data_IF_024753923642
#
_entry.id   IF_024753923642
#
_cell.length_a   1.000
_cell.length_b   1.000
_cell.length_c   1.000
_cell.angle_alpha   90.00
_cell.angle_beta   90.00
_cell.angle_gamma   90.00
#
_symmetry.space_group_name_H-M   'P 1'
#
loop_
_entity.id
_entity.type
_entity.pdbx_description
1 polymer ?
#
# COMPACT_ATOMS: atom_id res chain seq x y z
N UNK A 1 8.26 72.11 32.36
CA UNK A 1 10.08 71.79 32.47
C UNK A 1 10.14 70.79 33.72
N UNK A 2 10.40 69.73 33.95
CA UNK A 2 11.17 68.60 34.47
C UNK A 2 10.50 68.24 35.76
N UNK A 3 10.49 67.00 36.54
CA UNK A 3 11.37 65.77 36.12
C UNK A 3 10.47 64.38 36.17
N UNK A 4 11.15 62.87 36.47
CA UNK A 4 10.81 62.25 37.08
C UNK A 4 9.65 61.32 37.20
N UNK A 5 9.39 60.55 38.04
CA UNK A 5 10.40 58.44 37.66
C UNK A 5 9.13 57.52 37.81
N UNK A 6 8.87 56.84 36.66
CA UNK A 6 9.72 55.45 37.59
C UNK A 6 8.08 54.16 38.14
N UNK A 7 8.04 53.43 36.99
CA UNK A 7 7.95 51.84 37.49
C UNK A 7 6.57 51.43 38.74
N UNK A 8 5.35 50.62 38.36
CA UNK A 8 5.27 49.16 38.81
C UNK A 8 4.61 48.56 37.73
N UNK A 9 4.38 47.49 36.95
CA UNK A 9 3.23 46.48 37.20
C UNK A 9 3.36 45.25 35.91
N UNK A 10 4.73 44.87 35.90
CA UNK A 10 5.50 43.64 35.23
C UNK A 10 5.94 42.68 36.42
N UNK A 11 5.60 42.63 37.39
CA UNK A 11 6.08 41.52 37.91
C UNK A 11 5.10 40.19 38.96
N UNK A 12 3.91 39.99 37.65
CA UNK A 12 2.61 39.01 38.38
C UNK A 12 1.93 38.44 36.86
N UNK A 13 2.99 37.61 36.00
CA UNK A 13 2.95 36.70 35.30
C UNK A 13 3.37 35.51 35.36
N UNK A 14 4.95 35.84 35.35
CA UNK A 14 5.69 34.29 35.58
C UNK A 14 5.29 33.44 36.67
N UNK A 15 4.47 34.03 37.65
CA UNK A 15 4.16 33.05 39.27
C UNK A 15 2.90 32.58 39.13
N UNK A 16 2.49 32.85 38.02
CA UNK A 16 0.69 31.70 37.76
C UNK A 16 0.94 30.89 37.06
N UNK A 17 1.87 30.30 36.29
CA UNK A 17 2.15 29.42 35.04
C UNK A 17 2.80 28.08 36.12
N UNK A 18 3.73 28.91 37.02
CA UNK A 18 4.34 27.91 38.17
C UNK A 18 3.44 27.47 39.12
N UNK A 19 2.84 27.83 39.35
CA UNK A 19 1.44 27.76 40.67
C UNK A 19 0.50 26.72 40.13
N UNK A 20 0.49 26.96 38.40
CA UNK A 20 -0.66 25.94 37.85
C UNK A 20 0.61 24.77 37.64
N UNK A 21 1.57 24.94 37.52
CA UNK A 21 2.20 23.87 37.25
C UNK A 21 2.29 22.81 38.73
N UNK A 22 2.97 23.52 39.27
CA UNK A 22 3.34 22.88 41.35
C UNK A 22 1.93 22.16 41.46
N UNK A 23 0.63 23.01 41.39
CA UNK A 23 -0.64 22.27 41.64
C UNK A 23 -1.21 20.97 40.93
N UNK A 24 -0.77 21.08 39.73
CA UNK A 24 -1.26 19.93 38.75
C UNK A 24 -0.27 19.13 39.11
N UNK A 25 1.24 19.06 39.38
CA UNK A 25 1.90 18.20 39.90
C UNK A 25 1.47 17.49 41.46
N UNK A 26 0.98 18.54 42.14
CA UNK A 26 1.16 17.58 43.58
C UNK A 26 -0.59 17.38 43.66
N UNK A 27 -1.61 17.46 42.61
CA UNK A 27 -2.53 16.76 42.93
C UNK A 27 -2.93 15.90 41.95
N UNK A 28 -1.84 15.31 41.21
CA UNK A 28 -1.89 14.23 40.07
C UNK A 28 -1.07 13.54 39.95
N UNK A 29 -0.18 13.33 40.72
CA UNK A 29 1.57 12.61 40.72
C UNK A 29 1.87 12.00 39.12
N UNK A 30 0.84 10.82 38.76
CA UNK A 30 0.67 10.42 38.07
C UNK A 30 0.63 11.23 36.49
N UNK A 31 0.00 12.22 36.34
CA UNK A 31 0.43 12.98 35.27
C UNK A 31 2.01 14.07 35.15
N UNK A 32 2.58 14.08 36.43
CA UNK A 32 4.08 14.24 36.30
C UNK A 32 4.70 13.40 35.50
N UNK A 33 4.55 12.51 35.82
CA UNK A 33 5.20 10.84 35.41
C UNK A 33 4.68 11.13 34.04
N UNK A 34 3.75 10.90 33.46
CA UNK A 34 3.74 11.14 32.14
C UNK A 34 4.27 12.34 30.76
N UNK A 35 3.96 13.70 31.91
CA UNK A 35 4.67 14.51 31.46
C UNK A 35 6.30 14.73 31.57
N UNK A 36 6.95 14.25 32.10
CA UNK A 36 8.16 13.53 32.43
C UNK A 36 8.95 12.06 31.35
N UNK A 37 7.56 11.34 31.32
CA UNK A 37 8.22 10.28 30.34
C UNK A 37 8.18 10.92 28.90
N UNK A 38 7.22 11.78 28.71
CA UNK A 38 7.06 12.28 27.37
C UNK A 38 8.16 13.61 26.60
N UNK A 39 8.51 14.30 27.90
CA UNK A 39 9.99 14.62 27.81
C UNK A 39 10.71 13.95 27.84
N UNK A 40 10.69 13.27 28.49
CA UNK A 40 12.37 11.65 28.49
C UNK A 40 11.96 11.31 27.25
N UNK A 41 11.44 11.25 26.38
CA UNK A 41 10.96 10.12 24.99
C UNK A 41 11.19 11.09 23.88
N UNK A 42 10.97 12.65 23.82
CA UNK A 42 10.94 13.66 23.13
C UNK A 42 12.99 14.12 22.71
N UNK A 43 13.60 14.02 24.18
CA UNK A 43 14.33 14.33 24.53
C UNK A 43 15.60 13.12 23.79
N UNK A 44 14.61 11.84 24.40
CA UNK A 44 15.56 10.17 23.15
C UNK A 44 14.96 10.73 21.41
N UNK A 45 13.94 10.74 21.65
CA UNK A 45 13.46 11.01 19.70
C UNK A 45 14.92 11.92 19.36
N UNK A 46 14.94 13.21 19.92
CA UNK A 46 15.83 14.34 19.58
C UNK A 46 17.26 13.85 19.24
N UNK A 47 17.43 13.28 20.44
CA UNK A 47 18.69 12.98 20.98
C UNK A 47 19.46 11.77 19.85
N UNK A 48 18.26 11.23 19.26
CA UNK A 48 18.48 10.21 18.14
C UNK A 48 18.12 10.94 16.34
N UNK A 49 17.34 11.55 16.52
CA UNK A 49 17.63 12.59 15.40
C UNK A 49 18.87 13.14 14.89
N UNK A 50 19.65 13.88 16.51
CA UNK A 50 20.85 14.80 16.24
C UNK A 50 22.13 13.90 16.04
N UNK A 51 22.26 12.85 17.07
CA UNK A 51 23.28 11.69 16.42
C UNK A 51 22.87 11.47 14.83
N UNK A 52 21.69 10.95 14.59
CA UNK A 52 21.85 11.18 12.69
C UNK A 52 21.59 12.49 11.86
N UNK A 53 21.96 13.42 12.80
CA UNK A 53 22.17 14.82 11.82
C UNK A 53 21.01 14.68 10.98
N UNK A 54 19.95 14.65 11.62
CA UNK A 54 18.41 15.68 11.42
C UNK A 54 18.39 16.62 12.68
N UNK A 55 18.13 17.46 12.03
CA UNK A 55 17.83 18.70 13.37
C UNK A 55 16.74 18.79 13.33
N UNK A 56 15.99 17.61 14.82
CA UNK A 56 14.71 17.62 15.28
C UNK A 56 14.26 18.77 15.96
N UNK A 57 13.81 19.70 15.09
CA UNK A 57 13.19 21.01 16.42
C UNK A 57 11.82 20.55 17.85
N UNK A 58 12.49 20.43 18.27
CA UNK A 58 11.48 19.99 19.89
C UNK A 58 10.46 21.26 20.27
N UNK A 59 10.70 22.37 19.90
CA UNK A 59 10.20 23.59 19.90
C UNK A 59 8.66 23.57 19.69
N UNK A 60 8.03 23.11 18.77
CA UNK A 60 6.49 22.41 17.93
C UNK A 60 6.23 21.59 19.09
N UNK A 61 6.67 20.38 20.07
CA UNK A 61 6.67 19.65 20.50
C UNK A 61 6.28 19.98 21.79
N UNK A 62 7.10 20.87 22.37
CA UNK A 62 7.27 21.32 23.80
C UNK A 62 6.37 22.49 23.87
N UNK A 63 6.67 23.13 22.72
CA UNK A 63 4.85 24.30 22.90
C UNK A 63 3.86 23.61 22.72
N UNK A 64 3.75 22.38 21.96
CA UNK A 64 2.77 21.53 21.93
C UNK A 64 1.94 20.73 23.35
N UNK A 65 2.95 20.51 24.01
CA UNK A 65 2.71 19.92 25.31
C UNK A 65 2.30 21.02 26.33
N UNK A 66 3.54 21.98 26.28
CA UNK A 66 2.74 23.72 27.02
C UNK A 66 1.19 23.55 26.85
N UNK A 67 0.93 23.44 25.51
CA UNK A 67 -0.26 24.21 25.09
C UNK A 67 -1.35 23.36 25.53
N UNK A 68 -1.33 22.18 25.56
CA UNK A 68 -2.33 20.69 26.37
C UNK A 68 -2.23 20.47 27.99
N UNK A 69 -1.26 21.36 28.22
CA UNK A 69 -1.11 21.48 29.79
C UNK A 69 -2.05 22.71 30.24
N UNK A 70 -1.90 23.60 29.39
CA UNK A 70 -3.36 24.89 29.26
C UNK A 70 -4.56 24.39 29.08
N UNK A 71 -5.36 23.77 28.06
CA UNK A 71 -6.22 23.47 27.67
C UNK A 71 -6.98 22.21 27.85
N UNK A 72 -6.74 21.61 28.91
CA UNK A 72 -7.62 20.85 29.99
C UNK A 72 -8.38 21.90 30.59
N UNK A 73 -9.82 21.55 30.61
CA UNK A 73 -10.44 21.83 31.76
C UNK A 73 -10.43 21.49 32.89
N UNK A 74 -9.63 22.23 33.79
CA UNK A 74 -9.84 21.45 35.07
C UNK A 74 -11.13 21.56 35.86
N UNK A 75 -11.87 20.78 35.99
CA UNK A 75 -13.08 20.98 36.54
C UNK A 75 -12.81 19.08 37.61
N UNK A 76 -12.68 20.04 38.63
CA UNK A 76 -12.33 18.75 39.47
C UNK A 76 -13.08 17.35 39.78
N UNK A 77 -14.28 16.72 38.78
CA UNK A 77 -14.97 15.87 38.46
C UNK A 77 -14.31 14.92 37.51
N UNK A 78 -13.53 15.47 36.38
CA UNK A 78 -12.73 14.77 35.90
C UNK A 78 -11.32 13.94 36.27
N UNK A 79 -10.78 14.54 37.18
CA UNK A 79 -9.88 14.15 37.68
C UNK A 79 -9.81 12.72 38.53
N UNK A 80 -11.10 12.43 39.50
CA UNK A 80 -12.09 11.30 40.09
C UNK A 80 -12.14 10.01 39.00
N UNK A 81 -12.53 10.97 37.50
CA UNK A 81 -12.90 10.14 36.58
C UNK A 81 -12.02 9.37 35.69
N UNK A 82 -10.88 10.06 35.66
CA UNK A 82 -9.38 9.85 35.14
C UNK A 82 -8.77 8.94 36.26
N UNK A 83 -8.80 8.49 37.49
CA UNK A 83 -8.62 8.04 38.51
C UNK A 83 -9.68 6.95 38.58
N UNK A 84 -10.61 6.50 38.11
CA UNK A 84 -11.30 5.35 38.00
C UNK A 84 -11.16 4.91 36.27
N UNK A 85 -10.71 5.19 35.48
CA UNK A 85 -10.27 5.25 34.21
C UNK A 85 -9.04 4.77 34.34
N UNK A 86 -8.81 3.42 34.21
CA UNK A 86 -7.40 2.31 34.28
C UNK A 86 -6.35 3.67 34.11
N UNK A 87 -5.77 4.21 34.69
CA UNK A 87 -4.79 5.07 34.45
C UNK A 87 -3.63 4.71 33.18
N UNK A 88 -3.18 3.16 33.12
CA UNK A 88 -2.26 2.52 31.85
C UNK A 88 -3.35 2.66 30.80
N UNK A 89 -4.49 2.86 30.47
CA UNK A 89 -5.42 2.61 29.17
C UNK A 89 -5.33 4.37 28.34
N UNK A 90 -5.02 5.58 30.06
CA UNK A 90 -5.30 6.75 29.37
C UNK A 90 -3.60 7.15 28.94
N UNK A 91 -2.30 6.48 29.92
CA UNK A 91 -1.37 6.81 29.45
C UNK A 91 -1.02 5.84 28.21
N UNK A 92 -1.57 4.59 27.68
CA UNK A 92 -1.46 3.90 26.41
C UNK A 92 -1.94 4.76 24.79
N UNK A 93 -3.07 5.63 25.11
CA UNK A 93 -4.14 6.17 24.29
C UNK A 93 -3.57 7.55 24.48
N UNK A 94 -2.49 7.80 25.28
CA UNK A 94 -1.90 9.42 25.23
C UNK A 94 -0.83 9.41 24.11
N UNK A 95 -0.29 8.06 24.84
CA UNK A 95 0.99 7.80 23.86
C UNK A 95 1.00 7.56 22.58
N UNK A 96 0.00 6.58 22.11
CA UNK A 96 -0.55 6.27 20.67
C UNK A 96 -0.81 7.46 20.11
N UNK A 97 -1.18 8.58 20.68
CA UNK A 97 -1.77 9.63 20.04
C UNK A 97 -0.32 10.91 19.39
N UNK A 98 0.31 10.80 20.66
CA UNK A 98 1.45 11.41 20.30
C UNK A 98 2.28 10.48 19.88
N UNK A 99 2.93 9.28 19.44
CA UNK A 99 3.32 8.74 17.91
C UNK A 99 3.00 9.19 17.11
N UNK A 100 1.28 9.36 17.31
CA UNK A 100 0.88 9.52 15.77
C UNK A 100 1.56 11.09 15.34
N UNK A 101 1.00 12.03 16.07
CA UNK A 101 2.00 13.55 15.63
C UNK A 101 3.03 13.42 15.67
N UNK A 102 3.94 13.20 16.18
CA UNK A 102 5.79 12.97 16.41
C UNK A 102 5.79 11.97 14.92
N UNK A 103 4.98 11.53 14.30
CA UNK A 103 5.30 10.68 13.00
C UNK A 103 4.95 11.10 11.83
N UNK A 104 3.82 12.12 11.93
CA UNK A 104 3.01 12.90 10.79
C UNK A 104 4.30 14.11 10.67
N UNK A 105 5.01 14.74 11.96
CA UNK A 105 5.55 15.99 11.62
C UNK A 105 7.02 15.37 11.47
N UNK A 106 7.52 14.12 11.71
CA UNK A 106 8.39 13.51 11.20
C UNK A 106 9.02 13.13 10.09
N UNK A 107 7.26 12.57 9.68
CA UNK A 107 7.59 12.34 7.99
C UNK A 107 7.69 14.00 6.86
N UNK A 108 6.30 15.12 7.63
CA UNK A 108 6.71 16.41 6.89
C UNK A 108 8.25 16.74 6.67
N UNK A 109 9.01 16.45 7.54
CA UNK A 109 10.02 17.09 7.68
C UNK A 109 11.22 15.91 6.89
N UNK A 110 10.79 14.86 6.55
CA UNK A 110 11.63 13.84 5.64
C UNK A 110 10.68 14.25 3.99
N UNK A 111 10.09 14.64 3.90
CA UNK A 111 9.56 15.10 2.44
C UNK A 111 9.92 16.34 2.30
N UNK A 112 9.68 17.82 3.40
CA UNK A 112 10.87 18.78 3.24
C UNK A 112 12.12 18.37 2.47
N UNK A 113 12.88 17.83 3.30
CA UNK A 113 14.31 17.31 3.37
C UNK A 113 14.69 16.80 1.90
N UNK A 114 13.87 15.44 0.96
CA UNK A 114 14.06 15.07 0.10
C UNK A 114 13.72 15.96 -0.89
N UNK A 115 12.29 16.71 -0.92
CA UNK A 115 12.32 18.02 -1.80
C UNK A 115 13.22 18.73 -2.21
N UNK A 116 13.63 19.46 -1.25
CA UNK A 116 15.40 20.32 -1.24
C UNK A 116 16.18 19.85 -2.14
N UNK A 117 16.84 18.58 -1.19
CA UNK A 117 17.88 17.47 -1.94
C UNK A 117 17.60 17.54 -3.71
N UNK A 118 16.24 17.22 -4.19
CA UNK A 118 15.75 17.35 -5.45
C UNK A 118 16.11 18.55 -6.20
N UNK A 119 15.68 19.25 -5.44
CA UNK A 119 15.74 20.49 -6.33
C UNK A 119 16.67 21.25 -6.38
N UNK A 120 17.60 21.49 -5.10
CA UNK A 120 19.04 21.79 -5.12
C UNK A 120 19.86 21.07 -6.57
N UNK A 121 19.65 19.85 -6.32
CA UNK A 121 20.12 19.36 -7.87
C UNK A 121 19.31 19.56 -9.24
N UNK A 122 18.46 20.06 -9.74
CA UNK A 122 17.82 20.35 -10.61
C UNK A 122 17.96 21.29 -10.71
N UNK A 123 18.21 22.76 -9.96
CA UNK A 123 18.34 24.14 -10.19
C UNK A 123 20.02 24.10 -10.04
N UNK A 124 20.27 23.01 -10.28
CA UNK A 124 22.18 23.20 -10.71
C UNK A 124 22.21 22.78 -12.08
N UNK A 125 21.40 22.16 -12.59
CA UNK A 125 21.29 21.99 -13.90
C UNK A 125 21.13 22.98 -14.94
N UNK A 126 19.67 23.81 -14.69
CA UNK A 126 19.43 25.22 -15.69
C UNK A 126 20.26 26.24 -15.68
N UNK A 127 21.37 26.20 -14.51
CA UNK A 127 22.24 27.09 -14.48
C UNK A 127 23.59 27.00 -15.20
N UNK A 128 23.60 25.64 -15.29
CA UNK A 128 24.77 25.00 -16.53
C UNK A 128 24.82 24.46 -17.57
N UNK A 129 23.39 24.41 -18.03
CA UNK A 129 23.32 24.52 -19.41
C UNK A 129 23.51 25.34 -20.09
N UNK A 130 23.76 26.88 -19.87
CA UNK A 130 23.38 27.86 -20.30
C UNK A 130 25.23 28.08 -20.55
N UNK A 131 26.09 27.12 -20.56
CA UNK A 131 27.53 27.60 -20.51
C UNK A 131 28.41 26.83 -20.76
N UNK A 132 28.16 25.19 -21.51
CA UNK A 132 28.70 24.66 -22.30
C UNK A 132 27.96 22.91 -22.54
N UNK A 133 28.75 22.63 -24.18
CA UNK A 133 27.99 21.55 -24.30
C UNK A 133 28.95 20.36 -23.62
N UNK A 134 28.50 19.64 -22.43
CA UNK A 134 29.09 18.76 -22.04
C UNK A 134 29.05 17.21 -21.56
N UNK A 135 29.86 16.55 -22.48
CA UNK A 135 29.85 15.04 -22.44
C UNK A 135 29.30 14.29 -21.70
N UNK A 136 28.74 13.43 -21.53
CA UNK A 136 27.97 12.30 -21.34
C UNK A 136 28.18 12.21 -19.74
N UNK A 137 29.63 11.59 -19.03
CA UNK A 137 30.35 11.29 -18.48
C UNK A 137 29.99 12.18 -17.31
N UNK A 138 29.80 13.29 -17.10
CA UNK A 138 29.44 14.39 -16.03
C UNK A 138 27.73 14.34 -15.24
N UNK A 139 26.76 13.78 -16.16
CA UNK A 139 25.34 13.51 -16.07
C UNK A 139 25.32 12.16 -15.25
N UNK A 140 26.27 10.93 -14.86
CA UNK A 140 26.46 10.07 -13.93
C UNK A 140 26.44 10.29 -12.35
N UNK A 141 27.85 11.28 -12.55
CA UNK A 141 28.07 11.79 -11.21
C UNK A 141 27.37 12.20 -10.37
N UNK A 142 26.36 13.48 -11.07
CA UNK A 142 25.56 13.86 -10.20
C UNK A 142 24.25 13.56 -9.87
N UNK A 143 23.87 12.52 -10.65
CA UNK A 143 22.75 11.40 -10.41
C UNK A 143 23.03 10.60 -8.97
N UNK A 144 24.26 10.46 -9.35
CA UNK A 144 24.48 9.26 -7.84
C UNK A 144 24.70 10.22 -6.91
N UNK A 145 25.19 11.77 -6.71
CA UNK A 145 25.13 12.63 -5.86
C UNK A 145 23.58 12.68 -4.88
N UNK A 146 22.40 12.79 -6.15
CA UNK A 146 21.15 12.96 -5.58
C UNK A 146 20.43 11.37 -4.99
N UNK A 147 20.73 10.59 -5.62
CA UNK A 147 20.84 9.21 -5.01
C UNK A 147 21.20 8.75 -3.69
N UNK A 148 22.47 9.33 -3.62
CA UNK A 148 23.41 8.76 -1.85
C UNK A 148 22.38 9.80 -1.20
N UNK A 149 22.39 11.17 -1.20
CA UNK A 149 21.62 11.87 -0.07
C UNK A 149 20.24 11.68 -0.06
N UNK A 150 19.68 11.00 -0.84
CA UNK A 150 18.05 10.68 -0.70
C UNK A 150 18.42 9.28 0.33
N UNK A 151 19.33 8.53 -0.27
CA UNK A 151 19.57 7.07 0.35
C UNK A 151 20.25 7.31 1.89
N UNK A 152 20.65 8.42 2.45
CA UNK A 152 21.36 9.02 3.43
C UNK A 152 19.87 9.40 4.52
N UNK A 153 18.37 9.83 3.85
CA UNK A 153 17.90 10.75 4.70
C UNK A 153 16.98 9.77 4.89
N UNK A 154 16.40 8.50 3.99
CA UNK A 154 15.74 7.20 3.69
C UNK A 154 15.91 6.26 5.19
N UNK A 155 17.77 6.14 4.93
CA UNK A 155 18.39 5.58 6.02
C UNK A 155 18.32 5.97 7.81
N UNK A 156 17.89 7.40 7.65
CA UNK A 156 17.55 7.97 8.96
C UNK A 156 16.19 7.81 9.02
N UNK A 157 15.31 7.66 8.37
CA UNK A 157 14.27 8.01 8.26
C UNK A 157 13.42 6.63 9.08
N UNK A 158 14.15 5.54 8.32
CA UNK A 158 13.79 4.10 8.62
C UNK A 158 14.33 3.63 10.43
N UNK A 159 15.62 4.25 10.61
CA UNK A 159 16.35 4.17 12.17
C UNK A 159 14.79 4.62 13.05
N UNK A 160 14.18 5.63 12.74
CA UNK A 160 13.67 6.70 13.76
C UNK A 160 12.16 5.95 13.32
N UNK A 161 11.84 5.41 12.65
CA UNK A 161 10.49 4.44 12.52
C UNK A 161 10.98 3.21 13.16
N UNK A 162 12.15 2.76 13.27
CA UNK A 162 12.04 1.29 14.32
C UNK A 162 11.59 1.85 15.24
N UNK A 163 12.40 2.62 16.05
CA UNK A 163 12.18 2.97 17.33
C UNK A 163 10.78 3.71 17.82
N UNK A 164 9.87 4.39 16.95
CA UNK A 164 8.63 4.71 17.09
C UNK A 164 8.04 3.34 17.02
N UNK A 165 7.81 2.48 16.05
CA UNK A 165 7.35 1.51 15.98
C UNK A 165 5.76 1.44 15.62
N UNK A 166 5.39 2.45 14.93
CA UNK A 166 4.35 2.75 14.22
C UNK A 166 2.99 2.04 14.35
N UNK A 167 1.82 1.92 14.76
CA UNK A 167 1.01 0.53 14.75
C UNK A 167 0.76 0.12 13.06
N UNK A 168 0.48 -1.29 13.12
CA UNK A 168 0.36 -1.60 12.20
C UNK A 168 -0.83 -1.18 11.46
N UNK A 169 -1.96 -1.03 12.62
CA UNK A 169 -3.60 -0.60 12.03
C UNK A 169 -3.33 0.64 11.61
N UNK A 170 -4.16 1.58 11.00
CA UNK A 170 -4.17 2.55 10.95
C UNK A 170 -5.72 2.93 11.09
N UNK A 171 -6.03 4.03 12.22
CA UNK A 171 -7.29 4.81 11.76
C UNK A 171 -7.01 5.63 10.57
N UNK A 172 -8.64 6.40 9.85
CA UNK A 172 -8.74 6.36 9.25
C UNK A 172 -8.30 8.10 9.01
N UNK A 173 -7.83 8.83 10.05
CA UNK A 173 -6.80 10.25 10.29
C UNK A 173 -5.49 9.48 10.06
N UNK A 174 -5.17 8.06 9.80
CA UNK A 174 -3.62 8.28 9.96
C UNK A 174 -3.19 7.07 8.24
N UNK A 175 -4.15 7.16 7.49
CA UNK A 175 -4.25 6.99 6.10
C UNK A 175 -3.05 7.57 5.56
N UNK A 176 -2.87 9.12 6.04
CA UNK A 176 -1.72 9.92 5.14
C UNK A 176 -0.02 9.21 5.51
N UNK A 177 0.11 8.57 6.41
CA UNK A 177 1.04 7.79 6.56
C UNK A 177 1.29 6.74 5.51
N UNK A 178 -0.03 5.87 5.28
CA UNK A 178 0.32 5.21 4.21
C UNK A 178 0.62 5.61 2.99
N UNK A 179 -0.44 6.66 2.83
CA UNK A 179 0.22 7.39 1.52
C UNK A 179 1.41 7.93 1.19
N UNK A 180 2.20 8.79 2.51
CA UNK A 180 3.45 8.86 2.14
C UNK A 180 4.28 7.82 2.29
N UNK A 181 4.38 6.95 2.66
CA UNK A 181 5.26 5.64 2.56
C UNK A 181 5.40 5.15 0.77
N UNK A 182 4.23 5.08 0.40
CA UNK A 182 3.90 4.63 -0.78
C UNK A 182 4.49 5.56 -1.75
N UNK A 183 4.27 7.11 -1.53
CA UNK A 183 5.01 8.27 -2.28
C UNK A 183 6.61 8.04 -1.83
N UNK A 184 7.17 7.78 -1.00
CA UNK A 184 8.71 7.77 -0.54
C UNK A 184 9.42 6.18 -1.60
N UNK A 185 8.30 5.19 -1.69
CA UNK A 185 8.67 4.29 -2.86
C UNK A 185 8.87 4.59 -4.29
N UNK A 186 7.87 5.65 -4.72
CA UNK A 186 7.79 6.29 -6.13
C UNK A 186 9.14 7.24 -6.00
N UNK A 187 9.19 7.86 -4.81
CA UNK A 187 10.68 8.74 -4.48
C UNK A 187 12.04 8.34 -4.89
N UNK A 188 12.05 6.94 -4.55
CA UNK A 188 13.19 5.87 -4.34
C UNK A 188 13.38 5.24 -5.86
N UNK A 189 12.56 5.08 -6.69
CA UNK A 189 12.59 4.92 -8.14
C UNK A 189 13.14 6.34 -9.17
N UNK A 190 12.37 7.35 -8.47
CA UNK A 190 12.79 8.89 -9.18
C UNK A 190 14.30 9.14 -9.23
N UNK A 191 14.89 8.73 -8.36
CA UNK A 191 16.26 9.21 -8.06
C UNK A 191 16.88 7.72 -8.26
N UNK A 192 16.21 6.80 -8.57
CA UNK A 192 17.22 5.45 -8.89
C UNK A 192 18.26 4.94 -7.84
N UNK A 193 17.33 4.93 -6.08
CA UNK A 193 18.03 4.13 -5.54
C UNK A 193 18.46 2.71 -5.37
N UNK A 194 19.58 2.53 -5.64
CA UNK A 194 20.20 0.90 -5.75
C UNK A 194 20.19 0.26 -4.48
N UNK A 195 20.15 0.82 -3.30
CA UNK A 195 19.84 0.20 -1.94
C UNK A 195 18.70 -1.44 -1.76
N UNK A 196 18.83 -2.37 -2.08
CA UNK A 196 17.43 -3.18 -2.16
C UNK A 196 17.32 -3.14 -0.93
N UNK A 197 18.24 -3.32 0.23
CA UNK A 197 18.03 -3.68 1.62
C UNK A 197 17.26 -2.64 2.14
N UNK A 198 17.54 -1.27 1.51
CA UNK A 198 16.40 0.20 1.82
C UNK A 198 14.89 -0.27 1.55
N UNK A 199 15.16 -0.07 0.32
CA UNK A 199 13.87 -0.51 -0.71
C UNK A 199 12.18 -1.67 0.20
N UNK A 200 13.77 -2.67 -0.04
CA UNK A 200 12.55 -4.05 1.43
C UNK A 200 12.48 -3.93 2.29
N UNK A 201 13.72 -2.96 2.96
CA UNK A 201 12.63 -2.15 4.65
C UNK A 201 11.64 -1.30 3.80
N UNK A 202 11.31 -0.19 3.24
CA UNK A 202 10.23 0.23 3.13
C UNK A 202 9.04 -0.32 2.49
N UNK A 203 9.31 -1.46 1.42
CA UNK A 203 8.11 -2.35 0.90
C UNK A 203 7.43 -2.86 2.42
N UNK A 204 8.48 -3.55 3.14
CA UNK A 204 7.71 -3.76 4.22
C UNK A 204 7.14 -3.27 5.34
N UNK A 205 7.41 -1.88 5.39
CA UNK A 205 7.16 -0.42 6.02
C UNK A 205 5.59 -0.33 5.58
N UNK A 206 4.94 -0.71 4.18
CA UNK A 206 3.94 -0.22 3.84
C UNK A 206 3.08 -1.36 3.48
N UNK A 207 3.94 -2.42 3.59
CA UNK A 207 2.82 -3.95 3.39
C UNK A 207 2.32 -3.89 4.70
N UNK A 208 3.18 -3.15 6.30
CA UNK A 208 2.61 -4.24 6.95
C UNK A 208 1.42 -3.29 7.68
N UNK A 209 0.64 -2.37 6.48
CA UNK A 209 -0.30 -1.48 7.28
C UNK A 209 -1.42 -2.04 6.73
N UNK A 210 -2.67 -1.81 7.66
CA UNK A 210 -3.73 -2.15 7.42
C UNK A 210 -4.69 -1.47 8.28
N UNK A 211 -6.25 -1.40 7.39
CA UNK A 211 -6.85 -1.11 8.59
C UNK A 211 -8.26 -1.31 8.76
N UNK A 212 -8.08 -1.36 9.98
CA UNK A 212 -9.53 -2.40 10.63
C UNK A 212 -11.08 -2.21 10.43
N UNK A 213 -11.63 -1.01 9.52
CA UNK A 213 -12.67 -0.48 8.85
C UNK A 213 -12.90 -0.89 7.68
N UNK A 214 -13.16 -1.67 6.90
CA UNK A 214 -12.59 -1.94 5.73
C UNK A 214 -13.91 -0.85 4.72
N UNK A 215 -14.88 -0.15 5.05
CA UNK A 215 -15.36 1.04 4.88
C UNK A 215 -14.49 1.95 4.43
N UNK A 216 -13.34 2.57 4.93
CA UNK A 216 -12.60 3.69 4.46
C UNK A 216 -11.69 3.74 4.12
N UNK A 217 -11.46 1.64 3.38
CA UNK A 217 -10.48 1.97 2.71
C UNK A 217 -10.50 1.89 1.14
N UNK A 218 -11.66 2.43 0.58
CA UNK A 218 -12.14 3.03 -0.78
C UNK A 218 -11.49 4.47 -0.94
N UNK A 219 -10.95 4.97 -0.03
CA UNK A 219 -10.35 6.62 -0.30
C UNK A 219 -9.29 6.04 -0.01
N UNK A 220 -8.50 5.28 0.21
CA UNK A 220 -7.07 5.17 0.47
C UNK A 220 -6.20 5.65 -0.76
N UNK A 221 -5.95 6.44 -0.97
CA UNK A 221 -5.19 6.96 -2.70
C UNK A 221 -3.87 6.70 -2.82
N UNK A 222 -4.00 5.55 -4.25
CA UNK A 222 -2.75 4.87 -4.38
C UNK A 222 -1.85 5.89 -5.05
N UNK A 223 -0.97 6.05 -5.15
CA UNK A 223 0.09 6.81 -5.89
C UNK A 223 0.03 6.10 -7.13
N UNK A 224 -0.14 7.01 -8.03
CA UNK A 224 0.00 6.55 -9.58
C UNK A 224 1.56 6.08 -9.83
N UNK A 225 2.00 5.15 -10.07
CA UNK A 225 3.60 4.91 -10.10
C UNK A 225 4.06 4.63 -11.70
N UNK A 226 4.79 5.41 -12.25
CA UNK A 226 5.17 5.39 -13.43
C UNK A 226 5.69 4.16 -14.20
N UNK A 227 5.51 4.08 -15.46
CA UNK A 227 5.98 2.96 -16.11
C UNK A 227 7.47 2.62 -15.76
N UNK A 228 7.89 1.23 -15.77
CA UNK A 228 9.12 0.71 -15.10
C UNK A 228 9.19 0.53 -13.52
N UNK A 229 8.30 1.43 -12.60
CA UNK A 229 8.20 1.31 -11.49
C UNK A 229 8.00 -0.10 -10.77
N UNK A 230 7.21 -1.21 -11.11
CA UNK A 230 7.34 -2.59 -11.33
C UNK A 230 8.45 -3.25 -11.27
N UNK A 231 8.80 -3.15 -12.17
CA UNK A 231 10.39 -4.23 -12.45
C UNK A 231 11.45 -3.24 -11.48
N UNK A 232 11.44 -1.91 -11.27
CA UNK A 232 12.28 -1.66 -9.97
C UNK A 232 12.07 -2.53 -9.02
N UNK A 233 10.92 -2.04 -8.66
CA UNK A 233 10.77 -2.82 -7.20
C UNK A 233 10.90 -4.58 -7.71
N UNK A 234 10.66 -5.37 -8.42
CA UNK A 234 10.87 -6.98 -8.85
C UNK A 234 12.57 -6.98 -8.68
N UNK A 235 13.28 -6.15 -9.27
CA UNK A 235 14.68 -6.16 -9.49
C UNK A 235 15.46 -6.03 -7.96
N UNK A 236 14.75 -5.22 -6.96
CA UNK A 236 15.58 -4.68 -5.58
C UNK A 236 15.05 -6.22 -4.43
N UNK A 237 13.20 -6.61 -4.88
CA UNK A 237 13.32 -7.64 -3.76
C UNK A 237 14.13 -9.21 -4.28
N UNK A 238 14.73 -9.12 -5.80
CA UNK A 238 15.49 -10.14 -6.11
C UNK A 238 16.64 -10.25 -5.65
N UNK A 239 17.38 -8.92 -5.70
CA UNK A 239 18.92 -8.08 -5.28
C UNK A 239 18.72 -8.36 -4.01
N UNK A 240 17.95 -8.34 -2.87
CA UNK A 240 17.83 -8.12 -1.18
C UNK A 240 16.70 -9.97 -0.84
N UNK A 241 17.24 -10.95 -2.14
CA UNK A 241 16.62 -12.31 -1.67
C UNK A 241 15.22 -12.35 -0.90
N UNK A 242 14.30 -11.03 -1.16
CA UNK A 242 13.14 -10.90 -0.25
C UNK A 242 11.84 -11.53 -1.23
N UNK A 243 11.23 -12.57 -0.98
CA UNK A 243 10.28 -13.31 -1.01
C UNK A 243 8.77 -12.20 -0.97
N UNK A 244 8.82 -11.30 -1.96
CA UNK A 244 7.75 -10.61 -1.98
C UNK A 244 6.55 -11.25 -2.17
N UNK A 245 6.24 -12.02 -3.05
CA UNK A 245 4.80 -12.69 -2.71
C UNK A 245 4.58 -13.43 -1.75
N UNK A 246 5.01 -14.26 -0.86
CA UNK A 246 5.17 -15.33 0.00
C UNK A 246 4.61 -14.14 1.41
N UNK A 247 4.98 -12.82 1.57
CA UNK A 247 5.25 -11.86 1.95
C UNK A 247 4.09 -11.22 2.19
N UNK A 248 3.43 -11.12 0.93
CA UNK A 248 1.83 -10.33 0.64
C UNK A 248 1.21 -11.34 0.99
N UNK A 249 1.34 -12.45 0.54
CA UNK A 249 0.47 -13.67 1.21
C UNK A 249 -0.23 -13.60 2.91
N UNK A 250 1.29 -13.63 3.84
CA UNK A 250 0.76 -13.39 4.84
C UNK A 250 0.56 -12.63 5.73
N UNK A 251 0.48 -11.63 4.83
CA UNK A 251 -0.19 -10.23 5.50
C UNK A 251 -1.57 -9.71 4.08
N UNK A 252 -2.50 -10.54 4.06
CA UNK A 252 -3.69 -10.54 3.43
C UNK A 252 -4.69 -9.31 4.23
N UNK A 253 -4.87 -8.56 3.45
CA UNK A 253 -6.39 -7.66 4.12
C UNK A 253 -5.52 -6.48 4.65
N UNK A 254 -4.18 -5.92 4.08
CA UNK A 254 -3.07 -4.81 4.36
C UNK A 254 -3.83 -3.79 3.46
N UNK A 255 -3.32 -2.49 3.62
CA UNK A 255 -3.51 -0.98 2.59
C UNK A 255 -2.70 -1.67 1.18
N UNK A 256 -1.77 -2.24 1.26
CA UNK A 256 -1.29 -2.83 -0.21
C UNK A 256 -1.97 -3.75 -1.02
N UNK A 257 -2.28 -4.92 -0.29
CA UNK A 257 -3.34 -5.33 -1.09
C UNK A 257 -4.44 -4.32 -2.39
N UNK A 258 -4.46 -3.02 -1.83
CA UNK A 258 -5.23 -1.84 -2.26
C UNK A 258 -4.04 -1.07 -3.35
N UNK A 259 -3.01 -1.70 -3.51
CA UNK A 259 -1.97 -1.57 -4.17
C UNK A 259 -2.41 -2.44 -4.93
N UNK A 260 -3.21 -1.62 -6.30
CA UNK A 260 -3.25 -2.52 -7.65
C UNK A 260 -2.36 -3.14 -8.46
N UNK A 261 -1.54 -2.36 -7.92
CA UNK A 261 0.40 -2.84 -8.92
C UNK A 261 0.60 -4.26 -8.68
N UNK A 262 0.14 -4.90 -7.38
CA UNK A 262 0.96 -6.45 -7.35
C UNK A 262 -0.65 -7.34 -7.72
N UNK A 263 -2.00 -6.80 -8.06
CA UNK A 263 -2.99 -8.02 -8.30
C UNK A 263 -2.80 -8.03 -10.32
N UNK A 264 -2.64 -9.50 -10.12
CA UNK A 264 -3.27 -10.07 -11.65
C UNK A 264 -4.27 -9.40 -12.23
N UNK A 265 -5.09 -9.47 -11.69
CA UNK A 265 -6.76 -9.28 -11.51
C UNK A 265 -7.28 -7.54 -12.27
N UNK A 266 -6.42 -6.89 -11.26
CA UNK A 266 -6.06 -5.26 -11.64
C UNK A 266 -5.89 -5.64 -12.81
N UNK A 267 -4.14 -5.62 -13.11
CA UNK A 267 -3.41 -5.71 -14.40
C UNK A 267 -4.37 -6.08 -15.13
N UNK A 268 -5.04 -6.58 -15.37
CA UNK A 268 -5.46 -7.57 -16.69
C UNK A 268 -7.24 -6.41 -16.89
N UNK A 269 -7.36 -6.11 -15.39
CA UNK A 269 -8.57 -4.78 -16.08
C UNK A 269 -8.12 -4.08 -16.53
N UNK A 270 -7.15 -3.21 -16.35
CA UNK A 270 -6.94 -1.73 -16.89
C UNK A 270 -6.45 -2.40 -18.25
N UNK A 271 -6.24 -3.88 -18.86
CA UNK A 271 -5.00 -4.14 -20.30
C UNK A 271 -3.98 -4.02 -19.94
N UNK A 272 -3.13 -4.01 -18.81
CA UNK A 272 -1.72 -3.80 -18.84
C UNK A 272 -1.03 -5.47 -19.42
N UNK A 273 -0.74 -5.99 -20.23
CA UNK A 273 -0.19 -7.10 -20.75
C UNK A 273 1.30 -7.33 -20.15
N UNK A 274 1.96 -6.07 -19.96
CA UNK A 274 3.66 -6.29 -20.03
C UNK A 274 2.93 -6.20 -18.38
N UNK A 275 2.67 -6.06 -17.64
CA UNK A 275 2.56 -6.11 -15.74
C UNK A 275 1.67 -7.05 -15.72
N UNK A 276 0.90 -7.97 -16.18
CA UNK A 276 0.74 -9.54 -16.27
C UNK A 276 1.35 -10.15 -16.55
N UNK A 277 2.23 -10.50 -17.86
CA UNK A 277 3.37 -11.06 -17.89
C UNK A 277 4.09 -11.48 -16.73
N UNK A 278 4.18 -9.76 -16.21
CA UNK A 278 5.42 -9.88 -15.16
C UNK A 278 4.91 -10.10 -14.06
N UNK A 279 3.93 -10.37 -13.44
CA UNK A 279 3.53 -10.69 -12.51
C UNK A 279 3.71 -12.07 -12.07
N UNK A 280 3.00 -12.45 -13.38
CA UNK A 280 2.68 -14.07 -13.45
C UNK A 280 4.53 -15.14 -13.41
N UNK A 281 5.23 -13.85 -14.46
CA UNK A 281 6.86 -14.54 -14.54
C UNK A 281 7.27 -14.77 -13.16
N UNK A 282 6.74 -13.80 -12.26
CA UNK A 282 7.89 -14.08 -10.71
C UNK A 282 6.73 -14.58 -9.74
N UNK A 283 5.78 -15.76 -10.01
CA UNK A 283 4.67 -16.27 -9.08
C UNK A 283 3.77 -15.54 -8.53
N UNK A 284 3.25 -14.61 -9.13
CA UNK A 284 1.95 -13.83 -8.19
C UNK A 284 1.13 -14.86 -8.67
N UNK A 285 0.28 -14.99 -7.02
CA UNK A 285 -1.33 -15.85 -7.51
C UNK A 285 -2.02 -14.82 -8.26
N UNK A 286 -3.24 -15.69 -9.27
CA UNK A 286 -3.69 -15.02 -10.22
C UNK A 286 -5.33 -14.19 -9.49
N UNK A 287 -5.72 -15.25 -8.76
CA UNK A 287 -7.11 -14.92 -7.98
C UNK A 287 -6.52 -15.31 -6.20
N UNK A 288 -5.91 -14.82 -5.15
CA UNK A 288 -5.50 -14.92 -4.63
C UNK A 288 -6.56 -14.95 -3.12
N UNK A 289 -6.86 -16.12 -2.13
CA UNK A 289 -7.65 -16.11 -1.58
C UNK A 289 -8.41 -15.05 -1.04
N UNK A 290 -7.99 -13.54 -0.58
CA UNK A 290 -8.36 -12.95 -0.15
C UNK A 290 -9.01 -11.73 -1.34
N UNK A 291 -9.21 -11.63 -2.40
CA UNK A 291 -9.68 -11.52 -3.65
C UNK A 291 -11.06 -12.00 -4.32
N UNK A 292 -11.02 -13.79 -3.98
CA UNK A 292 -11.48 -14.66 -3.72
C UNK A 292 -12.79 -14.13 -2.98
N UNK A 293 -12.38 -14.08 -1.45
CA UNK A 293 -13.27 -13.47 -0.20
C UNK A 293 -14.12 -12.40 -0.99
N UNK A 294 -13.15 -11.43 -1.59
CA UNK A 294 -14.15 -9.54 -1.87
C UNK A 294 -14.86 -10.31 -3.37
N UNK A 295 -14.99 -11.11 -4.37
CA UNK A 295 -15.75 -11.68 -5.15
C UNK A 295 -17.53 -10.81 -4.84
N UNK A 296 -17.62 -10.75 -3.45
CA UNK A 296 -19.10 -9.90 -3.09
C UNK A 296 -20.06 -10.98 -2.56
N UNK A 297 -19.50 -12.69 -2.27
CA UNK A 297 -20.26 -13.46 -1.73
C UNK A 297 -20.76 -13.57 -0.42
N UNK A 298 -19.63 -12.97 0.25
CA UNK A 298 -19.82 -12.50 1.74
C UNK A 298 -19.56 -14.17 2.81
N UNK A 299 -19.87 -15.03 1.93
CA UNK A 299 -19.79 -16.62 2.64
C UNK A 299 -18.69 -17.05 3.02
N UNK A 300 -18.63 -18.10 3.99
CA UNK A 300 -17.56 -18.41 4.32
C UNK A 300 -16.89 -19.84 3.60
N UNK A 301 -18.19 -20.36 3.33
CA UNK A 301 -18.32 -21.97 2.56
C UNK A 301 -18.97 -21.79 1.14
N UNK A 302 -18.76 -20.67 0.46
CA UNK A 302 -18.92 -20.48 -0.96
C UNK A 302 -18.05 -20.95 -1.79
N UNK A 303 -16.52 -21.37 -1.41
CA UNK A 303 -15.71 -22.36 -2.62
C UNK A 303 -16.66 -23.86 -2.70
N UNK A 304 -17.48 -24.47 -2.10
CA UNK A 304 -17.96 -25.37 -2.03
C UNK A 304 -19.10 -25.01 -3.10
N UNK A 305 -19.39 -24.34 -3.31
CA UNK A 305 -20.73 -23.51 -4.45
C UNK A 305 -20.10 -23.50 -5.66
N UNK A 306 -19.08 -22.44 -5.88
CA UNK A 306 -18.72 -22.04 -6.66
C UNK A 306 -17.38 -22.02 -6.91
N UNK A 307 -16.69 -22.71 -8.43
CA UNK A 307 -15.62 -22.98 -8.40
C UNK A 307 -14.74 -21.93 -8.20
N UNK A 308 -13.30 -21.71 -7.79
CA UNK A 308 -12.69 -20.60 -7.23
C UNK A 308 -12.41 -19.85 -8.79
N UNK A 309 -12.26 -20.93 -10.25
CA UNK A 309 -11.77 -20.67 -11.87
C UNK A 309 -13.17 -19.86 -12.38
N UNK A 310 -14.53 -20.40 -11.51
CA UNK A 310 -15.38 -19.66 -11.98
C UNK A 310 -15.98 -17.98 -11.01
N UNK A 311 -15.52 -18.16 -10.23
CA UNK A 311 -15.50 -16.92 -9.40
C UNK A 311 -14.82 -15.57 -9.76
N UNK A 312 -13.28 -16.48 -9.98
CA UNK A 312 -12.20 -15.17 -10.81
C UNK A 312 -12.90 -14.90 -12.11
N UNK A 313 -13.46 -16.11 -12.89
CA UNK A 313 -13.54 -15.29 -14.35
C UNK A 313 -15.22 -14.04 -14.19
N UNK A 314 -16.09 -14.57 -13.43
CA UNK A 314 -16.93 -13.44 -12.73
C UNK A 314 -16.65 -11.94 -12.31
N UNK A 315 -15.44 -12.13 -11.51
CA UNK A 315 -14.52 -10.84 -10.43
C UNK A 315 -13.44 -9.98 -11.79
N UNK A 316 -13.33 -11.17 -13.07
CA UNK A 316 -12.99 -10.35 -13.94
C UNK A 316 -13.20 -9.85 -14.70
N UNK A 317 -14.60 -9.83 -15.22
CA UNK A 317 -15.77 -9.88 -16.15
C UNK A 317 -15.80 -8.10 -15.65
N UNK A 318 -16.57 -8.29 -14.29
CA UNK A 318 -16.91 -7.33 -13.09
C UNK A 318 -16.04 -6.45 -13.43
N UNK A 319 -14.56 -6.65 -13.41
CA UNK A 319 -13.79 -5.57 -13.02
C UNK A 319 -13.19 -4.80 -14.37
N UNK A 320 -12.96 -5.76 -15.32
CA UNK A 320 -13.43 -4.55 -16.81
C UNK A 320 -14.04 -4.40 -17.20
N UNK A 321 -15.52 -4.61 -17.02
CA UNK A 321 -17.03 -3.81 -17.52
C UNK A 321 -16.92 -2.52 -16.57
N UNK A 322 -16.64 -2.58 -15.06
CA UNK A 322 -16.57 -1.18 -13.95
C UNK A 322 -15.16 -0.19 -14.82
N UNK A 323 -14.11 -0.67 -15.53
CA UNK A 323 -12.93 -0.11 -15.89
C UNK A 323 -13.31 0.66 -16.96
N UNK A 324 -13.79 0.04 -18.21
CA UNK A 324 -14.13 0.28 -19.38
C UNK A 324 -15.55 1.60 -19.09
N UNK A 325 -16.13 1.51 -18.10
CA UNK A 325 -17.23 2.33 -17.61
C UNK A 325 -16.90 3.53 -17.43
N UNK A 326 -15.58 3.48 -16.79
CA UNK A 326 -14.93 4.65 -16.21
C UNK A 326 -14.06 5.41 -17.51
N UNK A 327 -13.81 4.74 -18.61
CA UNK A 327 -12.63 5.54 -19.17
C UNK A 327 -13.13 5.53 -20.70
N UNK A 328 -14.64 5.10 -21.01
CA UNK A 328 -15.40 5.09 -22.06
C UNK A 328 -16.02 6.41 -21.95
N UNK A 329 -15.46 7.79 -21.72
CA UNK A 329 -16.21 8.92 -22.51
C UNK A 329 -16.76 9.17 -23.44
N UNK A 330 -16.74 8.05 -24.16
CA UNK A 330 -17.57 8.49 -25.75
C UNK A 330 -18.33 7.21 -26.35
N UNK A 331 -18.34 6.11 -26.09
CA UNK A 331 -19.22 4.64 -26.72
C UNK A 331 -20.20 4.70 -25.95
N UNK A 332 -21.36 4.66 -27.15
CA UNK A 332 -22.87 4.89 -26.33
C UNK A 332 -22.78 3.23 -25.88
N UNK A 333 -23.74 3.10 -24.43
CA UNK A 333 -24.07 2.07 -24.00
C UNK A 333 -24.06 1.35 -24.86
N UNK A 334 -23.76 0.08 -24.84
CA UNK A 334 -24.77 -0.85 -26.13
C UNK A 334 -26.11 -0.99 -25.58
N UNK A 335 -27.55 -0.60 -26.39
CA UNK A 335 -28.90 -1.45 -26.05
C UNK A 335 -28.48 -2.35 -25.08
N UNK A 336 -27.63 -3.43 -24.87
CA UNK A 336 -27.74 -4.35 -24.42
C UNK A 336 -27.00 -4.25 -22.77
N UNK A 337 -26.95 -3.59 -22.57
CA UNK A 337 -26.39 -2.88 -20.92
C UNK A 337 -24.83 -3.39 -20.82
N UNK A 338 -24.14 -4.35 -21.96
CA UNK A 338 -22.49 -4.66 -21.53
C UNK A 338 -21.44 -4.25 -22.02
N UNK A 339 -20.65 -3.74 -21.59
CA UNK A 339 -19.41 -3.01 -21.90
C UNK A 339 -18.69 -4.25 -22.54
N UNK A 340 -18.30 -4.23 -23.83
CA UNK A 340 -17.48 -5.21 -24.62
C UNK A 340 -15.57 -5.31 -23.56
N UNK A 341 -14.73 -6.14 -23.72
CA UNK A 341 -13.64 -6.19 -23.78
C UNK A 341 -12.68 -5.65 -24.35
N UNK A 342 -12.20 -4.53 -24.39
CA UNK A 342 -10.63 -3.95 -25.03
C UNK A 342 -10.33 -5.15 -25.86
N UNK A 343 -9.41 -5.28 -26.33
CA UNK A 343 -8.48 -6.22 -27.21
C UNK A 343 -7.00 -6.50 -26.05
N UNK A 344 -6.78 -5.44 -25.30
CA UNK A 344 -5.78 -5.51 -24.51
C UNK A 344 -5.96 -6.42 -23.54
N UNK A 345 -7.31 -5.89 -23.28
CA UNK A 345 -7.89 -6.88 -21.61
C UNK A 345 -8.12 -8.31 -22.29
N UNK A 346 -8.50 -8.65 -23.73
CA UNK A 346 -9.02 -9.92 -24.32
C UNK A 346 -7.51 -10.46 -24.16
N UNK A 347 -6.45 -10.33 -24.79
CA UNK A 347 -5.06 -10.41 -24.34
C UNK A 347 -4.62 -10.74 -22.86
N UNK A 348 -4.62 -10.20 -22.15
CA UNK A 348 -4.60 -10.45 -20.68
C UNK A 348 -5.31 -11.83 -20.06
N UNK A 349 -6.55 -11.50 -20.30
CA UNK A 349 -7.36 -12.86 -20.10
C UNK A 349 -6.57 -14.08 -20.60
N UNK A 350 -6.21 -13.62 -21.44
CA UNK A 350 -5.50 -15.34 -22.31
C UNK A 350 -4.47 -15.55 -21.65
N UNK A 351 -3.16 -14.64 -21.40
CA UNK A 351 -2.21 -14.87 -20.86
C UNK A 351 -2.65 -15.42 -19.18
N UNK A 352 -3.81 -15.13 -18.42
CA UNK A 352 -4.27 -15.08 -17.16
C UNK A 352 -4.07 -16.85 -17.23
N UNK A 353 -5.22 -16.99 -18.60
CA UNK A 353 -5.83 -18.57 -18.63
C UNK A 353 -4.72 -19.47 -19.27
N UNK A 354 -3.47 -18.89 -19.82
CA UNK A 354 -2.32 -20.04 -20.29
C UNK A 354 -1.07 -20.15 -18.92
N UNK A 355 -1.65 -19.58 -17.92
CA UNK A 355 -1.00 -19.70 -16.74
C UNK A 355 -2.07 -20.64 -15.64
N UNK A 356 -3.20 -20.68 -15.77
CA UNK A 356 -4.26 -21.89 -14.78
C UNK A 356 -4.09 -23.26 -15.33
N UNK A 357 -4.38 -24.24 -14.45
CA UNK A 357 -4.60 -25.51 -14.68
C UNK A 357 -5.37 -25.82 -15.43
N UNK A 358 -6.44 -25.25 -15.10
CA UNK A 358 -7.82 -25.71 -15.01
C UNK A 358 -8.26 -25.02 -16.78
N UNK A 359 -9.28 -26.28 -17.01
CA UNK A 359 -10.22 -26.12 -18.52
C UNK A 359 -10.77 -24.63 -18.96
N UNK A 360 -10.89 -24.57 -20.03
CA UNK A 360 -11.99 -23.32 -19.77
C UNK A 360 -13.57 -23.35 -19.33
N UNK A 361 -14.01 -22.33 -18.76
CA UNK A 361 -14.69 -22.24 -18.49
C UNK A 361 -16.04 -22.10 -19.11
N UNK A 362 -16.98 -22.62 -19.76
CA UNK A 362 -18.27 -22.69 -20.50
C UNK A 362 -19.28 -21.84 -19.81
N UNK A 363 -19.65 -21.33 -20.56
CA UNK A 363 -21.02 -19.96 -20.36
C UNK A 363 -22.32 -21.36 -19.81
N UNK A 364 -22.30 -22.44 -20.17
CA UNK A 364 -23.51 -23.28 -18.91
C UNK A 364 -22.71 -23.91 -17.69
N UNK A 365 -21.36 -24.14 -18.04
CA UNK A 365 -21.18 -24.16 -16.29
C UNK A 365 -21.55 -23.55 -15.15
N UNK A 366 -21.14 -22.20 -15.76
CA UNK A 366 -20.74 -21.15 -15.36
C UNK A 366 -22.28 -20.16 -14.92
N UNK A 367 -23.42 -20.51 -15.53
CA UNK A 367 -24.79 -20.31 -15.54
C UNK A 367 -25.36 -21.25 -14.49
N UNK A 368 -24.73 -22.76 -14.56
CA UNK A 368 -25.27 -23.23 -13.65
C UNK A 368 -24.85 -23.54 -11.92
N UNK A 369 -23.59 -23.26 -11.89
CA UNK A 369 -22.79 -22.10 -10.57
C UNK A 369 -23.61 -20.91 -10.13
N UNK A 370 -23.80 -20.17 -11.05
CA UNK A 370 -24.40 -18.76 -10.16
C UNK A 370 -25.84 -19.14 -9.85
N UNK A 371 -26.24 -20.45 -10.28
CA UNK A 371 -27.89 -20.52 -10.08
C UNK A 371 -28.22 -21.62 -9.17
N UNK A 372 -26.69 -22.43 -8.67
CA UNK A 372 -26.75 -23.27 -7.53
C UNK A 372 -26.11 -22.09 -6.64
N UNK A 373 -25.62 -21.16 -6.97
CA UNK A 373 -25.01 -20.22 -5.52
C UNK A 373 -26.44 -19.44 -4.84
N UNK A 374 -26.83 -19.09 -6.05
CA UNK A 374 -28.42 -18.65 -5.69
C UNK A 374 -29.11 -19.20 -4.59
N UNK A 375 -29.83 -20.65 -5.47
CA UNK A 375 -30.45 -21.57 -4.42
C UNK A 375 -30.05 -21.36 -2.84
N UNK A 376 -28.82 -21.76 -2.71
CA UNK A 376 -27.75 -22.06 -1.93
C UNK A 376 -28.37 -20.85 -0.88
N UNK A 377 -27.99 -19.63 -1.38
CA UNK A 377 -27.78 -17.96 -0.69
C UNK A 377 -29.08 -17.88 -0.09
N UNK A 378 -30.11 -18.59 -0.72
CA UNK A 378 -31.68 -17.98 -0.81
C UNK A 378 -32.17 -19.01 0.55
N UNK A 379 -31.65 -20.72 0.66
CA UNK A 379 -31.88 -21.30 1.56
C UNK A 379 -31.42 -21.19 2.82
N UNK A 380 -30.63 -20.34 2.81
CA UNK A 380 -30.04 -19.74 4.17
C UNK A 380 -30.14 -18.57 4.49
N UNK A 381 -31.08 -17.78 3.93
CA UNK A 381 -31.64 -16.67 4.10
C UNK A 381 -30.78 -15.32 4.33
N UNK A 382 -30.07 -15.45 3.11
CA UNK A 382 -28.63 -14.89 2.69
C UNK A 382 -29.12 -13.84 1.63
N UNK A 383 -30.32 -13.40 1.28
CA UNK A 383 -30.67 -13.26 -0.19
C UNK A 383 -30.67 -12.24 -0.78
N UNK A 384 -29.55 -11.98 -1.87
CA UNK A 384 -29.39 -11.11 -2.56
C UNK A 384 -29.42 -11.10 -4.20
N UNK A 385 -30.83 -10.72 -4.25
CA UNK A 385 -31.28 -10.69 -5.34
C UNK A 385 -30.22 -10.31 -6.99
N UNK A 386 -29.88 -9.05 -6.47
CA UNK A 386 -29.09 -8.10 -7.52
C UNK A 386 -28.43 -9.24 -7.63
N UNK A 387 -27.31 -9.86 -6.73
CA UNK A 387 -26.05 -10.63 -7.11
C UNK A 387 -26.58 -11.49 -8.90
N UNK A 388 -27.54 -12.39 -8.71
CA UNK A 388 -27.80 -13.39 -9.44
C UNK A 388 -27.90 -12.73 -10.51
N UNK A 389 -28.78 -11.76 -10.61
CA UNK A 389 -29.00 -10.85 -12.34
C UNK A 389 -27.64 -10.03 -12.69
N UNK A 390 -26.44 -9.70 -11.58
CA UNK A 390 -25.73 -9.35 -11.93
C UNK A 390 -24.34 -10.70 -12.34
N UNK A 391 -24.41 -11.39 -12.04
CA UNK A 391 -23.95 -12.34 -11.84
C UNK A 391 -23.98 -13.20 -13.79
N UNK A 392 -25.20 -13.48 -13.69
CA UNK A 392 -25.78 -13.42 -15.39
C UNK A 392 -25.50 -12.62 -16.22
N UNK A 393 -25.55 -11.71 -15.99
CA UNK A 393 -25.06 -10.05 -16.66
C UNK A 393 -23.74 -10.28 -17.02
N UNK A 394 -22.86 -10.81 -16.09
CA UNK A 394 -21.54 -11.33 -16.07
C UNK A 394 -21.13 -12.59 -16.93
N UNK A 395 -21.86 -13.29 -16.96
CA UNK A 395 -21.76 -14.54 -17.67
C UNK A 395 -22.15 -14.68 -19.31
N UNK A 396 -22.80 -13.53 -19.46
CA UNK A 396 -23.17 -12.98 -20.84
C UNK A 396 -22.20 -12.41 -21.41
N UNK A 397 -21.52 -11.46 -20.71
CA UNK A 397 -20.28 -10.32 -21.34
C UNK A 397 -18.80 -11.36 -21.43
N UNK A 398 -18.65 -12.56 -20.82
CA UNK A 398 -17.74 -13.53 -20.71
C UNK A 398 -18.11 -14.13 -22.37
N UNK A 399 -19.15 -14.78 -22.26
CA UNK A 399 -19.59 -15.21 -23.96
C UNK A 399 -19.27 -14.46 -25.37
N UNK A 400 -19.83 -13.23 -24.75
CA UNK A 400 -20.06 -12.23 -25.85
C UNK A 400 -17.99 -11.81 -26.44
N UNK A 401 -17.38 -11.68 -25.29
CA UNK A 401 -15.76 -11.18 -25.30
C UNK A 401 -14.76 -12.98 -25.79
N UNK A 402 -15.64 -13.35 -25.18
CA UNK A 402 -14.68 -14.75 -25.08
C UNK A 402 -15.03 -16.06 -25.96
N UNK A 403 -16.12 -15.69 -27.18
CA UNK A 403 -17.02 -16.73 -27.47
C UNK A 403 -16.26 -18.24 -27.79
N UNK A 404 -15.25 -18.57 -28.58
CA UNK A 404 -14.33 -19.39 -28.76
C UNK A 404 -14.14 -20.02 -27.28
N UNK A 405 -13.80 -19.50 -26.39
CA UNK A 405 -13.38 -20.30 -25.21
C UNK A 405 -14.70 -20.61 -24.24
N UNK A 406 -15.93 -19.75 -23.99
CA UNK A 406 -17.12 -20.01 -23.57
C UNK A 406 -18.02 -20.78 -24.51
N UNK A 407 -17.55 -21.34 -25.52
CA UNK A 407 -19.27 -21.91 -25.99
C UNK A 407 -18.27 -23.36 -27.12
N UNK A 408 -16.58 -23.25 -26.50
CA UNK A 408 -15.96 -24.28 -27.38
C UNK A 408 -16.28 -25.64 -26.39
N UNK A 409 -15.48 -26.59 -26.83
CA UNK A 409 -15.79 -27.92 -26.07
C UNK A 409 -15.06 -27.82 -24.76
N UNK A 410 -15.48 -28.40 -23.44
CA UNK A 410 -14.30 -28.49 -22.33
C UNK A 410 -13.16 -29.49 -23.02
N UNK A 411 -12.20 -29.00 -23.27
CA UNK A 411 -11.22 -29.35 -23.67
C UNK A 411 -10.06 -29.68 -22.59
N UNK A 412 -9.38 -31.34 -21.66
CA UNK A 412 -8.74 -30.90 -21.09
C UNK A 412 -7.51 -30.93 -21.57
N UNK A 413 -6.65 -29.99 -20.82
CA UNK A 413 -5.72 -29.22 -20.87
C UNK A 413 -4.66 -30.68 -21.64
N UNK A 414 -3.62 -29.71 -21.87
CA UNK A 414 -2.53 -30.82 -23.02
C UNK A 414 -1.74 -31.03 -21.54
N UNK A 415 -0.88 -32.27 -21.82
CA UNK A 415 -0.29 -32.43 -21.01
C UNK A 415 1.04 -31.53 -20.73
N UNK A 416 1.22 -30.51 -21.75
CA UNK A 416 2.19 -29.83 -22.05
C UNK A 416 2.21 -28.60 -21.12
N UNK A 417 0.62 -28.08 -20.90
CA UNK A 417 0.65 -26.89 -20.23
C UNK A 417 0.03 -27.49 -18.42
N UNK A 418 0.19 -28.83 -18.21
CA UNK A 418 -0.42 -29.28 -16.79
C UNK A 418 1.16 -29.41 -16.45
N UNK A 419 1.81 -29.81 -17.39
CA UNK A 419 3.31 -29.96 -16.89
C UNK A 419 4.30 -28.37 -16.92
N UNK A 420 4.06 -27.33 -17.59
CA UNK A 420 4.43 -26.07 -17.43
C UNK A 420 3.65 -25.13 -15.69
N UNK A 421 2.51 -25.31 -15.77
CA UNK A 421 1.63 -25.04 -14.68
C UNK A 421 2.41 -25.96 -13.08
N UNK A 422 2.71 -27.52 -13.45
CA UNK A 422 3.44 -27.84 -12.30
C UNK A 422 4.53 -27.74 -12.00
N UNK A 423 5.46 -27.59 -13.05
CA UNK A 423 7.05 -26.68 -12.83
C UNK A 423 6.71 -25.55 -12.04
N UNK A 424 6.19 -24.19 -12.80
CA UNK A 424 6.11 -22.91 -12.26
C UNK A 424 5.55 -23.17 -10.54
N UNK A 425 4.58 -23.76 -10.64
CA UNK A 425 3.93 -23.71 -9.30
C UNK A 425 5.17 -24.36 -7.94
N UNK A 426 5.72 -25.51 -8.80
CA UNK A 426 7.52 -25.88 -7.96
C UNK A 426 8.23 -25.44 -7.80
N UNK A 427 8.33 -24.61 -8.72
CA UNK A 427 9.73 -23.31 -8.14
C UNK A 427 9.23 -22.42 -7.81
N UNK A 428 7.95 -22.15 -7.84
CA UNK A 428 7.37 -20.89 -6.45
C UNK A 428 7.69 -21.36 -5.38
N UNK A 429 6.70 -22.26 -5.08
CA UNK A 429 7.20 -22.77 -4.01
C UNK A 429 8.19 -23.02 -3.35
N UNK A 430 9.13 -23.35 -4.06
CA UNK A 430 10.67 -23.76 -3.66
C UNK A 430 11.50 -22.56 -3.64
N UNK A 431 11.04 -21.14 -3.73
CA UNK A 431 11.40 -20.00 -4.34
C UNK A 431 12.36 -19.65 -4.87
N UNK A 432 12.37 -20.39 -6.26
CA UNK A 432 13.33 -20.48 -7.33
C UNK A 432 12.89 -19.84 -8.38
N UNK A 433 11.61 -19.19 -8.16
CA UNK A 433 10.91 -18.01 -9.16
C UNK A 433 10.25 -16.48 -8.58
N UNK A 434 10.84 -16.08 -7.10
CA UNK A 434 11.09 -14.58 -6.98
C UNK A 434 11.62 -13.48 -7.46
N UNK A 435 12.70 -13.98 -8.50
CA UNK A 435 13.85 -13.25 -9.38
C UNK A 435 13.43 -13.01 -11.36
N UNK A 436 12.04 -14.60 -11.33
CA UNK A 436 11.85 -14.64 -13.06
C UNK A 436 12.38 -15.97 -13.34
N UNK A 437 11.83 -16.82 -14.15
CA UNK A 437 12.31 -18.27 -14.88
C UNK A 437 13.82 -18.25 -15.66
N UNK A 438 13.91 -16.70 -15.93
CA UNK A 438 15.46 -16.41 -16.93
C UNK A 438 16.47 -16.93 -15.63
N UNK A 439 16.47 -16.59 -14.36
CA UNK A 439 17.69 -17.18 -13.70
C UNK A 439 18.37 -18.44 -12.98
N UNK A 440 17.28 -19.32 -13.77
CA UNK A 440 17.35 -20.99 -13.27
C UNK A 440 18.34 -21.16 -14.49
N UNK A 441 18.61 -20.68 -15.55
CA UNK A 441 19.92 -21.36 -16.50
C UNK A 441 19.13 -22.02 -17.69
N UNK A 442 18.16 -22.29 -17.42
CA UNK A 442 17.36 -23.19 -18.52
C UNK A 442 17.81 -22.73 -19.95
N UNK A 443 17.63 -24.21 -20.98
CA UNK A 443 18.11 -23.49 -22.42
C UNK A 443 16.77 -22.83 -23.02
N UNK A 444 16.99 -22.30 -23.72
CA UNK A 444 16.02 -20.69 -23.64
C UNK A 444 14.40 -21.46 -24.54
N UNK A 445 14.63 -22.33 -25.18
CA UNK A 445 12.94 -22.70 -25.46
C UNK A 445 12.44 -23.59 -24.24
N UNK A 446 12.69 -24.01 -23.00
CA UNK A 446 12.45 -24.06 -21.62
C UNK A 446 11.67 -22.81 -21.02
N UNK A 447 12.76 -22.25 -21.22
CA UNK A 447 12.78 -20.72 -20.51
C UNK A 447 11.38 -20.12 -20.79
N UNK A 448 11.25 -19.79 -22.43
CA UNK A 448 10.24 -19.44 -23.58
C UNK A 448 9.00 -20.04 -22.87
N UNK A 449 9.01 -21.00 -22.98
CA UNK A 449 7.76 -22.57 -22.29
C UNK A 449 6.94 -21.84 -21.14
N UNK A 450 8.34 -21.40 -19.85
CA UNK A 450 7.59 -21.39 -18.98
C UNK A 450 7.41 -20.00 -18.22
N UNK A 451 7.97 -19.20 -19.28
CA UNK A 451 7.71 -17.38 -19.35
C UNK A 451 6.61 -17.42 -19.69
N UNK A 452 5.90 -18.32 -20.55
CA UNK A 452 4.19 -18.05 -21.70
C UNK A 452 4.20 -17.51 -22.73
N UNK A 453 5.59 -17.45 -23.42
CA UNK A 453 5.87 -16.69 -24.40
C UNK A 453 5.64 -17.58 -25.59
N UNK A 454 5.87 -19.03 -25.34
CA UNK A 454 5.56 -20.09 -26.77
C UNK A 454 4.39 -21.15 -25.63
N UNK A 455 3.52 -21.69 -26.07
CA UNK A 455 2.92 -23.27 -26.18
C UNK A 455 4.17 -24.30 -26.27
#
# INVERSE_FOLDING_TARGET
>A
MNSSENYYSAAIIIDYEELCLQTVYFKAPNIKETILSLEAFAKECKSIADRNGIEYDTFSLLNFLKNLVMTIPFETVFLDFLVHINYSLYKSRFFDHFKVVLINEYMHHVEKSLSTAIKTATELDGKTLSASIKTSIELDDKDRSISVQAETILKKFLKVFRVLKPDPELSYENLVQYEFLAELLKVCYSVDIQNSHLIVSLLKLTINRYVSDVSGIAYVRQPNYPHGFFKYILNHVTRGKFDLVQYCSKHSGTLWDYSRNFSVMYAASFGNAERVLCLLQHGFDIFPDYEARYSGHGHTHIKEIMSRTNCMVLQMMSRMRLVNSFTSESSPIPENGYYITTPVQEECFRLIWRALPDPYVTRFQLALDISTEYFYLALHAIFRPLRHNRNMILAAMYETCFEDIALGPPEPRDLKHLCRWTIRKRLSQTRSLPSGVFQLGLPKSLERYLNLESD
#
